data_IF_201511630303
#
_entry.id   IF_201511630303
#
_cell.length_a   1.000
_cell.length_b   1.000
_cell.length_c   1.000
_cell.angle_alpha   90.00
_cell.angle_beta   90.00
_cell.angle_gamma   90.00
#
_symmetry.space_group_name_H-M   'P 1'
#
loop_
_entity.id
_entity.type
_entity.pdbx_description
1 polymer ?
#
# COMPACT_ATOMS: atom_id res chain seq x y z
N UNK A 1 -17.00 -13.54 24.04
CA UNK A 1 -16.20 -13.22 23.09
C UNK A 1 -15.88 -14.04 21.72
N UNK A 2 -16.69 -13.47 20.74
CA UNK A 2 -16.96 -14.64 19.29
C UNK A 2 -15.59 -14.13 18.89
N UNK A 3 -15.08 -15.61 18.03
CA UNK A 3 -13.73 -15.51 17.45
C UNK A 3 -14.55 -15.49 16.01
N UNK A 4 -13.91 -14.50 16.02
CA UNK A 4 -14.12 -13.88 14.11
C UNK A 4 -13.92 -14.72 13.43
N UNK A 5 -13.83 -15.97 12.86
CA UNK A 5 -13.69 -16.76 11.78
C UNK A 5 -13.65 -15.57 10.73
N UNK A 6 -12.04 -15.58 10.05
CA UNK A 6 -12.26 -14.46 9.11
C UNK A 6 -12.52 -15.43 7.38
N UNK A 7 -13.46 -15.41 7.09
CA UNK A 7 -13.78 -16.12 5.39
C UNK A 7 -12.51 -15.81 4.64
N UNK A 8 -12.04 -17.11 4.24
CA UNK A 8 -10.83 -17.03 3.49
C UNK A 8 -11.53 -16.76 1.66
N UNK A 9 -11.91 -15.10 1.62
CA UNK A 9 -12.35 -14.94 -0.03
C UNK A 9 -10.77 -13.97 -0.67
N UNK A 10 -10.07 -15.22 -1.10
CA UNK A 10 -9.30 -14.31 -2.02
C UNK A 10 -9.60 -12.98 -3.16
N UNK A 11 -8.44 -12.32 -3.22
CA UNK A 11 -8.05 -11.90 -4.34
C UNK A 11 -6.71 -11.11 -4.35
N UNK A 12 -5.50 -11.94 -4.73
CA UNK A 12 -4.14 -11.52 -4.37
C UNK A 12 -2.82 -12.59 -5.35
N UNK A 13 -3.20 -13.27 -6.11
CA UNK A 13 -2.64 -13.94 -6.10
C UNK A 13 -1.24 -14.35 -7.72
N UNK A 14 -1.13 -12.78 -7.71
CA UNK A 14 0.18 -12.46 -8.17
C UNK A 14 0.90 -12.78 -8.23
N UNK A 15 2.20 -13.05 -8.00
CA UNK A 15 3.41 -13.31 -7.36
C UNK A 15 4.04 -11.39 -7.81
N UNK A 16 4.46 -10.58 -6.58
CA UNK A 16 5.05 -9.55 -6.71
C UNK A 16 5.88 -9.40 -6.90
N UNK A 17 6.40 -8.55 -8.43
CA UNK A 17 7.87 -8.37 -8.99
C UNK A 17 8.58 -8.01 -8.15
N UNK A 18 9.95 -8.60 -7.15
CA UNK A 18 10.67 -7.48 -6.36
C UNK A 18 11.42 -6.58 -7.43
N UNK A 19 11.74 -5.55 -6.96
CA UNK A 19 12.95 -4.70 -7.96
C UNK A 19 14.43 -5.47 -7.93
N UNK A 20 15.53 -5.59 -8.49
CA UNK A 20 16.76 -6.04 -8.65
C UNK A 20 17.83 -5.50 -8.04
N UNK A 21 17.25 -4.11 -7.39
CA UNK A 21 18.66 -3.81 -6.62
C UNK A 21 16.94 -2.76 -5.80
N UNK A 22 17.41 -3.53 -3.86
CA UNK A 22 16.79 -2.33 -3.19
C UNK A 22 16.53 -1.56 -2.36
N UNK A 23 16.63 -0.12 -3.58
CA UNK A 23 16.54 0.91 -3.33
C UNK A 23 15.09 1.57 -3.04
N UNK A 24 15.00 2.87 -1.92
CA UNK A 24 13.71 4.01 -2.10
C UNK A 24 13.96 4.39 -3.34
N UNK A 25 14.79 4.20 -4.45
CA UNK A 25 14.54 5.02 -5.87
C UNK A 25 13.53 4.03 -6.56
N UNK A 26 14.02 2.34 -6.15
CA UNK A 26 13.38 1.20 -7.11
C UNK A 26 11.96 1.12 -6.47
N UNK A 27 11.82 1.27 -4.77
CA UNK A 27 10.25 0.96 -4.41
C UNK A 27 9.29 2.15 -4.77
N UNK A 28 9.69 3.13 -5.06
CA UNK A 28 9.08 4.49 -5.67
C UNK A 28 8.40 3.96 -7.41
N UNK A 29 9.82 3.54 -7.81
CA UNK A 29 9.43 3.50 -9.51
C UNK A 29 8.26 2.36 -9.48
N UNK A 30 8.28 1.29 -8.36
CA UNK A 30 7.14 0.25 -8.40
C UNK A 30 6.02 0.93 -7.85
N UNK A 31 5.97 1.84 -7.16
CA UNK A 31 4.85 2.82 -6.79
C UNK A 31 4.06 3.33 -7.90
N UNK A 32 5.07 4.20 -9.02
CA UNK A 32 4.79 4.97 -10.11
C UNK A 32 3.96 3.57 -10.87
N UNK A 33 4.84 2.29 -10.92
CA UNK A 33 4.40 1.40 -12.00
C UNK A 33 3.36 1.19 -11.81
N UNK A 34 2.38 0.98 -10.77
CA UNK A 34 0.99 0.80 -10.26
C UNK A 34 0.07 1.71 -10.27
N UNK A 35 0.62 2.96 -10.58
CA UNK A 35 -0.03 4.11 -10.47
C UNK A 35 -0.47 3.94 -12.21
N UNK A 36 0.64 3.93 -13.13
CA UNK A 36 0.56 3.06 -14.56
C UNK A 36 -0.47 1.94 -14.92
N UNK A 37 -0.59 1.33 -14.11
CA UNK A 37 -1.33 0.17 -14.29
C UNK A 37 -3.29 0.49 -14.05
N UNK A 38 -3.05 1.31 -12.66
CA UNK A 38 -4.34 1.50 -12.52
C UNK A 38 -5.01 2.51 -13.60
N UNK A 39 -4.34 3.57 -14.38
CA UNK A 39 -4.64 3.94 -15.31
C UNK A 39 -5.46 3.47 -16.80
N UNK A 40 -4.48 2.08 -16.78
CA UNK A 40 -3.75 1.56 -18.21
C UNK A 40 -5.63 1.00 -17.83
N UNK A 41 -6.09 0.08 -16.46
CA UNK A 41 -7.21 -0.15 -16.16
C UNK A 41 -8.66 0.90 -16.18
N UNK A 42 -8.40 1.55 -15.72
CA UNK A 42 -9.19 2.99 -16.03
C UNK A 42 -9.51 3.03 -14.60
N UNK A 43 -8.97 3.40 -13.58
CA UNK A 43 -8.95 3.81 -12.67
C UNK A 43 -8.69 4.64 -12.33
N UNK A 44 -8.29 5.92 -11.56
CA UNK A 44 -7.80 7.06 -10.88
C UNK A 44 -6.09 6.97 -11.00
N UNK A 45 -4.79 7.86 -10.93
CA UNK A 45 -3.54 8.16 -11.15
C UNK A 45 -2.85 7.56 -10.06
N UNK A 46 -3.44 6.69 -9.38
CA UNK A 46 -2.71 7.33 -7.82
C UNK A 46 -2.23 5.27 -8.01
N UNK A 47 -1.28 5.18 -7.35
CA UNK A 47 -0.19 3.73 -6.76
C UNK A 47 0.58 4.02 -5.80
N UNK A 48 0.96 2.44 -4.97
CA UNK A 48 1.43 2.59 -3.98
C UNK A 48 1.64 0.94 -3.52
N UNK A 49 2.79 0.53 -2.89
CA UNK A 49 3.04 -0.37 -1.93
C UNK A 49 3.69 -0.26 -0.56
N UNK A 50 3.67 -1.83 -0.26
CA UNK A 50 4.35 -2.18 1.17
C UNK A 50 5.40 -2.97 1.18
N UNK A 51 6.41 -2.78 1.90
CA UNK A 51 7.83 -2.84 1.71
C UNK A 51 8.02 -3.53 3.77
N UNK A 52 8.72 -4.23 3.60
CA UNK A 52 8.50 -5.00 4.72
C UNK A 52 10.16 -5.62 4.70
N UNK A 53 11.48 -5.48 5.29
CA UNK A 53 12.96 -6.35 5.29
C UNK A 53 13.17 -6.39 4.12
N UNK A 54 13.44 -4.90 3.28
CA UNK A 54 13.60 -5.41 1.82
C UNK A 54 12.90 -5.83 0.25
N UNK A 55 11.84 -6.14 1.19
CA UNK A 55 10.69 -7.16 0.07
C UNK A 55 9.49 -6.33 -0.07
N UNK A 56 8.78 -5.70 -1.00
CA UNK A 56 7.49 -5.90 -1.48
C UNK A 56 6.48 -6.69 -1.02
N UNK A 57 5.64 -6.25 -0.03
CA UNK A 57 4.62 -7.35 0.75
C UNK A 57 3.30 -7.22 0.31
N UNK A 58 3.33 -6.17 -0.46
CA UNK A 58 1.30 -5.72 -0.92
C UNK A 58 1.87 -4.34 -1.65
N UNK A 59 0.90 -4.72 -2.55
CA UNK A 59 0.85 -3.40 -4.05
C UNK A 59 -0.36 -3.14 -5.22
N UNK A 60 -0.57 -2.00 -5.07
CA UNK A 60 -2.04 -1.79 -5.81
C UNK A 60 -1.56 -0.53 -6.35
N UNK A 61 -2.81 -0.29 -7.01
CA UNK A 61 -2.59 0.98 -7.67
C UNK A 61 -4.24 1.38 -7.49
N UNK A 62 -5.08 2.40 -7.42
CA UNK A 62 -6.52 3.20 -7.13
C UNK A 62 -7.29 2.19 -7.67
N UNK A 63 -8.48 2.14 -6.68
CA UNK A 63 -9.17 0.87 -7.12
C UNK A 63 -10.74 1.68 -6.78
N UNK A 64 -10.61 2.70 -6.91
CA UNK A 64 -11.94 3.89 -6.34
C UNK A 64 -13.25 3.38 -7.48
N UNK A 65 -12.77 3.80 -8.98
CA UNK A 65 -13.84 3.62 -10.10
C UNK A 65 -14.04 1.87 -10.08
N UNK A 66 -12.89 1.14 -10.35
CA UNK A 66 -13.28 -0.26 -10.50
C UNK A 66 -14.10 -0.55 -9.31
N UNK A 67 -13.68 -1.15 -7.99
CA UNK A 67 -14.69 -1.91 -7.38
C UNK A 67 -15.41 -0.70 -6.23
N UNK A 68 -15.98 0.45 -7.42
CA UNK A 68 -16.72 1.46 -6.74
C UNK A 68 -16.48 1.56 -5.13
N UNK A 69 -15.61 1.44 -4.43
CA UNK A 69 -15.43 1.85 -3.35
C UNK A 69 -14.60 3.57 -3.06
N UNK A 70 -15.11 4.43 -2.64
CA UNK A 70 -14.42 5.68 -2.31
C UNK A 70 -13.31 5.53 -1.09
N UNK A 71 -13.00 4.46 -0.34
CA UNK A 71 -11.81 3.75 0.24
C UNK A 71 -10.61 3.16 -0.68
N UNK A 72 -11.43 3.27 -2.26
CA UNK A 72 -10.44 1.95 -2.51
C UNK A 72 -9.21 3.07 -3.33
N UNK A 73 -8.55 3.53 -2.12
CA UNK A 73 -7.08 4.23 -2.45
C UNK A 73 -5.80 3.30 -2.79
N UNK A 74 -4.79 3.81 -3.30
CA UNK A 74 -3.96 2.79 -3.91
C UNK A 74 -2.82 2.64 -2.62
N UNK A 75 -3.28 3.32 -1.13
CA UNK A 75 -2.76 3.28 -0.13
C UNK A 75 -3.12 1.81 0.82
N UNK A 76 -4.25 2.48 0.89
CA UNK A 76 -5.80 1.95 1.67
C UNK A 76 -5.53 -0.19 0.99
N UNK A 77 -5.40 -0.29 -0.71
CA UNK A 77 -5.34 -1.50 -0.97
C UNK A 77 -4.31 -2.31 -0.53
N UNK A 78 -2.84 -1.35 -0.88
CA UNK A 78 -2.05 -1.99 -1.03
C UNK A 78 -1.53 -2.28 0.42
N UNK A 79 -2.11 -1.37 1.58
CA UNK A 79 -2.24 -2.00 2.70
C UNK A 79 -2.98 -3.56 3.26
N UNK A 80 -3.94 -3.39 2.63
CA UNK A 80 -5.10 -5.15 2.55
C UNK A 80 -3.92 -5.76 1.98
N UNK A 81 -3.58 -5.45 0.71
CA UNK A 81 -2.92 -6.78 0.00
C UNK A 81 -1.74 -7.42 0.78
N UNK A 82 -0.76 -6.54 1.69
CA UNK A 82 0.01 -7.04 2.53
C UNK A 82 -0.57 -7.58 3.45
N UNK A 83 -1.41 -6.92 4.12
CA UNK A 83 -2.37 -8.13 5.68
C UNK A 83 -2.75 -9.42 4.78
N UNK A 84 -3.52 -9.71 3.78
CA UNK A 84 -3.75 -10.60 3.15
C UNK A 84 -2.28 -11.86 3.01
N UNK A 85 -1.11 -11.20 2.16
CA UNK A 85 -0.17 -12.05 1.76
C UNK A 85 0.22 -12.60 3.14
N UNK A 86 0.75 -11.57 4.09
CA UNK A 86 1.53 -11.81 5.36
C UNK A 86 0.48 -12.69 6.28
N UNK A 87 -0.59 -12.77 6.05
CA UNK A 87 -1.94 -13.31 6.91
C UNK A 87 -1.63 -12.83 8.26
N UNK A 88 -1.39 -11.05 8.42
CA UNK A 88 -1.04 -10.48 9.89
C UNK A 88 -1.74 -8.80 9.74
N UNK A 89 -2.93 -8.76 10.58
CA UNK A 89 -3.48 -7.31 10.72
C UNK A 89 -2.72 -5.84 10.67
N UNK A 90 -1.24 -6.49 11.73
CA UNK A 90 -0.27 -5.36 12.37
C UNK A 90 1.22 -5.51 10.98
N UNK A 91 1.04 -4.78 10.63
CA UNK A 91 2.51 -4.36 9.29
C UNK A 91 3.71 -3.43 9.93
N UNK A 92 3.72 -4.00 11.08
CA UNK A 92 5.16 -3.52 12.27
C UNK A 92 6.42 -3.35 11.18
N UNK A 93 7.22 -2.27 11.31
CA UNK A 93 8.51 -2.03 10.57
C UNK A 93 8.33 -2.14 9.15
N UNK A 94 6.96 -2.35 8.28
CA UNK A 94 6.95 -2.32 7.09
C UNK A 94 7.25 -0.64 6.74
N UNK A 95 7.65 -0.19 5.82
CA UNK A 95 7.48 1.10 4.66
C UNK A 95 6.21 1.13 4.23
N UNK A 96 5.38 2.39 4.14
CA UNK A 96 4.53 2.70 2.58
C UNK A 96 5.04 3.71 1.50
N UNK A 97 5.45 3.23 0.58
CA UNK A 97 5.60 4.18 -0.88
C UNK A 97 4.43 4.52 -1.27
N UNK A 98 4.40 5.73 -2.22
CA UNK A 98 3.24 6.35 -2.85
C UNK A 98 3.41 7.07 -3.85
N UNK A 99 3.34 7.29 -5.01
CA UNK A 99 3.30 7.48 -5.98
C UNK A 99 2.62 9.22 -5.71
N UNK A 100 2.23 9.95 -4.82
CA UNK A 100 1.43 11.08 -4.22
C UNK A 100 1.38 11.21 -2.61
N UNK A 101 1.53 12.19 -2.05
CA UNK A 101 1.69 12.60 -0.39
C UNK A 101 0.08 11.72 -0.22
N UNK A 102 0.12 10.76 1.00
CA UNK A 102 -1.08 9.74 1.01
C UNK A 102 -1.73 10.92 1.74
N UNK A 103 -3.33 10.88 1.72
CA UNK A 103 -4.10 12.21 2.59
C UNK A 103 -4.38 11.46 4.26
N UNK A 104 -5.37 12.41 4.56
CA UNK A 104 -5.40 11.76 6.26
C UNK A 104 -5.93 10.32 6.22
N UNK A 105 -6.99 9.64 5.32
CA UNK A 105 -7.27 8.53 5.92
C UNK A 105 -6.63 7.33 5.69
N UNK A 106 -5.37 7.18 4.65
CA UNK A 106 -4.54 6.73 3.97
C UNK A 106 -3.50 6.81 5.49
N UNK A 107 -2.70 8.09 5.72
CA UNK A 107 -2.51 8.01 6.80
C UNK A 107 -3.36 7.30 8.40
N UNK A 108 -4.19 7.75 8.71
CA UNK A 108 -4.65 6.99 9.42
C UNK A 108 -4.61 4.98 9.75
N UNK A 109 -4.85 4.79 8.64
CA UNK A 109 -4.89 3.32 8.22
C UNK A 109 -3.50 3.20 8.70
N UNK A 110 -2.45 3.71 7.81
CA UNK A 110 -0.73 3.25 7.91
C UNK A 110 -0.46 3.26 9.33
N UNK A 111 -1.00 4.42 10.30
CA UNK A 111 -0.89 3.99 11.94
C UNK A 111 -1.41 3.20 12.06
N UNK A 112 -3.11 3.07 11.98
CA UNK A 112 -3.50 1.52 12.83
C UNK A 112 -2.59 0.43 12.25
N UNK A 113 -2.09 0.17 11.28
CA UNK A 113 -1.78 -1.20 10.91
C UNK A 113 -0.02 -1.46 11.35
N UNK A 114 0.33 -0.08 11.81
CA UNK A 114 1.82 0.08 12.41
C UNK A 114 3.13 0.14 11.46
N UNK A 115 2.23 1.11 10.29
CA UNK A 115 3.51 1.30 9.35
C UNK A 115 4.32 2.13 10.28
N UNK A 116 6.08 2.04 10.09
CA UNK A 116 6.80 3.05 10.52
C UNK A 116 7.03 4.03 9.90
N UNK A 117 6.95 4.43 8.79
CA UNK A 117 7.24 5.98 7.56
C UNK A 117 6.36 5.93 6.43
N UNK A 118 6.64 6.75 5.95
CA UNK A 118 5.73 6.93 4.62
C UNK A 118 6.88 7.52 3.46
N UNK A 119 7.08 6.97 2.33
CA UNK A 119 7.75 7.91 1.19
C UNK A 119 6.53 8.09 0.08
N UNK A 120 7.10 8.83 -0.67
CA UNK A 120 6.18 9.82 -1.93
C UNK A 120 6.58 10.51 -2.40
N UNK A 121 6.20 10.52 -3.68
CA UNK A 121 6.19 11.25 -4.53
C UNK A 121 7.69 10.99 -5.73
N UNK A 122 7.59 11.57 -6.73
CA UNK A 122 8.96 11.03 -7.74
C UNK A 122 10.45 11.54 -6.99
N UNK A 123 10.28 12.24 -5.73
CA UNK A 123 11.99 12.52 -4.99
C UNK A 123 12.13 11.66 -4.10
N UNK A 124 11.01 10.86 -3.76
CA UNK A 124 11.21 9.68 -2.72
C UNK A 124 10.54 10.73 -1.19
N UNK A 125 10.27 11.69 -0.91
CA UNK A 125 10.23 12.64 -0.04
C UNK A 125 9.44 12.05 1.19
N UNK A 126 9.99 11.98 2.44
CA UNK A 126 9.50 11.55 3.53
C UNK A 126 8.24 12.03 4.46
N UNK A 127 6.86 11.17 4.22
CA UNK A 127 5.79 11.83 5.08
C UNK A 127 5.98 12.06 6.39
N UNK A 128 7.20 11.19 6.82
CA UNK A 128 7.27 10.70 8.13
C UNK A 128 6.55 9.53 8.41
N UNK A 129 6.27 9.66 9.89
CA UNK A 129 5.96 8.51 10.95
C UNK A 129 3.98 9.06 10.79
N UNK A 130 2.84 8.34 10.18
CA UNK A 130 1.64 8.40 10.53
C UNK A 130 1.31 8.70 11.24
N UNK A 131 0.07 9.81 11.25
CA UNK A 131 -0.33 10.59 12.83
C UNK A 131 -1.61 9.46 13.00
N UNK A 132 -2.46 9.30 13.95
CA UNK A 132 -3.26 9.42 14.94
C UNK A 132 -3.30 10.77 15.26
N UNK A 133 -4.78 11.36 15.23
CA UNK A 133 -5.70 12.00 16.52
C UNK A 133 -4.64 11.88 17.79
N UNK A 134 -4.45 13.02 18.39
CA UNK A 134 -3.40 12.96 19.84
C UNK A 134 -4.88 13.37 20.37
#
# INVERSE_FOLDING_TARGET
MGTYVRPDNVRGDGAIVQPDVETERSFIARAFEMRRLAIEQGDQPYGAIVVLNGQIVGESGSRVLLDHDPTGHAEMAAIRDAGRRLKREHLSGAVLYSSSRPCPMCEAAAAWSGISHMVYGRNAERAGRPLLCR
#
